data_IF_342169639264
#
_entry.id   IF_342169639264
#
_cell.length_a   1.000
_cell.length_b   1.000
_cell.length_c   1.000
_cell.angle_alpha   90.00
_cell.angle_beta   90.00
_cell.angle_gamma   90.00
#
_symmetry.space_group_name_H-M   'P 1'
#
loop_
_entity.id
_entity.type
_entity.pdbx_description
1 polymer ?
#
# COMPACT_ATOMS: atom_id res chain seq x y z
N UNK A 1 -44.66 22.22 -3.07
CA UNK A 1 -44.84 21.38 -1.62
C UNK A 1 -43.68 21.83 -0.90
N UNK A 2 -42.63 22.40 -0.30
CA UNK A 2 -41.70 21.80 0.14
C UNK A 2 -41.34 20.90 1.37
N UNK A 3 -40.93 19.58 1.25
CA UNK A 3 -41.05 18.42 2.29
C UNK A 3 -40.51 18.87 3.58
N UNK A 4 -40.86 18.36 4.71
CA UNK A 4 -40.95 18.61 5.87
C UNK A 4 -39.41 17.72 6.22
N UNK A 5 -38.76 18.21 7.66
CA UNK A 5 -37.29 16.91 7.69
C UNK A 5 -38.10 15.64 8.30
N UNK A 6 -39.09 15.48 8.45
CA UNK A 6 -39.51 13.83 8.66
C UNK A 6 -39.74 13.68 7.79
N UNK A 7 -40.03 13.93 6.66
CA UNK A 7 -40.51 13.23 5.21
C UNK A 7 -39.38 12.88 4.91
N UNK A 8 -38.12 13.83 4.62
CA UNK A 8 -37.10 13.69 3.87
C UNK A 8 -36.39 12.55 4.96
N UNK A 9 -36.43 12.22 6.00
CA UNK A 9 -35.56 11.15 6.95
C UNK A 9 -36.32 10.13 6.44
N UNK A 10 -37.86 10.00 6.65
CA UNK A 10 -38.03 8.48 6.00
C UNK A 10 -38.32 7.85 4.55
N UNK A 11 -37.78 9.04 3.91
CA UNK A 11 -37.56 9.15 1.90
C UNK A 11 -36.03 8.12 2.55
N UNK A 12 -34.81 8.72 3.38
CA UNK A 12 -33.37 8.13 3.44
C UNK A 12 -33.77 7.27 3.96
N UNK A 13 -34.52 6.42 4.96
CA UNK A 13 -35.10 4.98 5.44
C UNK A 13 -35.11 4.01 4.27
N UNK A 14 -36.12 4.91 3.39
CA UNK A 14 -36.42 3.44 2.62
C UNK A 14 -35.42 3.36 1.54
N UNK A 15 -34.32 4.61 1.43
CA UNK A 15 -33.35 4.33 0.42
C UNK A 15 -32.08 3.80 0.86
N UNK A 16 -31.81 3.67 2.12
CA UNK A 16 -31.42 2.82 3.16
C UNK A 16 -31.46 0.90 3.53
N UNK A 17 -32.71 0.96 3.17
CA UNK A 17 -33.49 -0.48 3.05
C UNK A 17 -33.44 -1.26 1.57
N UNK A 18 -33.25 -0.08 0.37
CA UNK A 18 -33.02 -0.63 -0.80
C UNK A 18 -31.84 -1.30 -0.99
N UNK A 19 -31.47 -0.06 -0.47
CA UNK A 19 -29.20 -0.21 -0.54
C UNK A 19 -29.00 -1.45 -0.06
N UNK A 20 -29.32 -2.03 1.29
CA UNK A 20 -28.99 -3.00 2.23
C UNK A 20 -29.50 -4.00 1.41
N UNK A 21 -31.03 -4.30 0.35
CA UNK A 21 -31.27 -5.26 -0.28
C UNK A 21 -30.27 -5.67 -1.42
N UNK A 22 -29.94 -4.35 -2.21
CA UNK A 22 -28.80 -4.31 -3.44
C UNK A 22 -27.47 -4.87 -2.64
N UNK A 23 -27.14 -4.77 -1.80
CA UNK A 23 -25.76 -5.09 -1.28
C UNK A 23 -25.76 -6.60 -0.59
N UNK A 24 -27.14 -6.96 -0.10
CA UNK A 24 -27.19 -8.27 0.23
C UNK A 24 -27.23 -9.52 -0.99
N UNK A 25 -28.00 -8.97 -2.22
CA UNK A 25 -27.80 -9.33 -3.52
C UNK A 25 -26.61 -10.02 -4.27
N UNK A 26 -25.88 -8.48 -4.63
CA UNK A 26 -24.69 -8.60 -4.33
C UNK A 26 -24.38 -9.55 -3.84
N UNK A 27 -23.88 -9.61 -2.47
CA UNK A 27 -23.49 -10.68 -1.49
C UNK A 27 -23.43 -12.47 -2.06
N UNK A 28 -24.62 -12.60 -2.30
CA UNK A 28 -25.21 -13.70 -2.60
C UNK A 28 -24.70 -13.84 -3.78
N UNK A 29 -24.66 -13.31 -5.02
CA UNK A 29 -23.90 -13.46 -5.97
C UNK A 29 -22.31 -13.76 -6.34
N UNK A 30 -21.55 -13.16 -5.67
CA UNK A 30 -20.46 -13.11 -4.76
C UNK A 30 -20.11 -14.51 -4.29
N UNK A 31 -21.14 -15.40 -3.32
CA UNK A 31 -20.91 -16.90 -3.00
C UNK A 31 -20.65 -17.69 -4.22
N UNK A 32 -21.88 -17.56 -5.52
CA UNK A 32 -21.90 -18.22 -6.55
C UNK A 32 -20.99 -17.67 -7.22
N UNK A 33 -19.89 -16.96 -7.46
CA UNK A 33 -19.43 -16.88 -8.49
C UNK A 33 -17.94 -17.27 -7.45
N UNK A 34 -17.65 -17.53 -6.44
CA UNK A 34 -16.84 -18.29 -5.80
C UNK A 34 -17.03 -19.78 -5.89
N UNK A 35 -18.20 -20.50 -5.78
CA UNK A 35 -18.25 -21.56 -6.28
C UNK A 35 -18.15 -22.28 -7.68
N UNK A 36 -17.85 -21.11 -8.43
CA UNK A 36 -17.94 -21.66 -10.06
C UNK A 36 -16.60 -21.43 -10.64
N UNK A 37 -15.51 -20.75 -9.61
CA UNK A 37 -14.07 -20.61 -9.89
C UNK A 37 -12.96 -21.70 -9.83
N UNK A 38 -12.79 -22.22 -10.49
CA UNK A 38 -11.77 -23.81 -10.97
C UNK A 38 -10.63 -23.40 -10.59
N UNK A 39 -10.20 -21.91 -10.83
CA UNK A 39 -9.14 -21.34 -10.77
C UNK A 39 -8.28 -21.06 -9.03
N UNK A 40 -9.20 -20.85 -8.28
CA UNK A 40 -8.78 -20.59 -6.47
C UNK A 40 -8.61 -19.30 -6.36
N UNK A 41 -8.36 -18.24 -7.44
CA UNK A 41 -8.21 -17.16 -7.53
C UNK A 41 -9.48 -15.90 -6.99
N UNK A 42 -9.35 -15.20 -5.61
CA UNK A 42 -10.58 -14.56 -4.92
C UNK A 42 -10.35 -13.41 -5.08
N UNK A 43 -8.89 -12.81 -5.30
CA UNK A 43 -8.67 -11.12 -5.86
C UNK A 43 -8.04 -10.67 -7.01
N UNK A 44 -9.24 -10.19 -7.86
CA UNK A 44 -8.67 -10.12 -9.17
C UNK A 44 -8.41 -8.03 -8.96
N UNK A 45 -7.24 -7.34 -8.97
CA UNK A 45 -6.83 -6.30 -8.86
C UNK A 45 -7.18 -5.67 -10.25
N UNK A 46 -7.32 -6.01 -11.52
CA UNK A 46 -7.76 -5.63 -12.64
C UNK A 46 -9.26 -5.58 -12.56
N UNK A 47 -9.89 -6.51 -12.85
CA UNK A 47 -10.87 -6.36 -12.36
C UNK A 47 -11.79 -4.91 -11.47
N UNK A 48 -11.29 -5.03 -9.96
CA UNK A 48 -11.53 -3.98 -9.19
C UNK A 48 -11.31 -3.22 -9.80
N UNK A 49 -10.30 -2.63 -10.30
CA UNK A 49 -9.71 -1.31 -10.51
C UNK A 49 -10.59 -0.93 -11.56
N UNK A 50 -10.83 -1.67 -12.66
CA UNK A 50 -11.45 -1.50 -13.39
C UNK A 50 -13.12 -1.09 -12.95
N UNK A 51 -13.95 -1.65 -12.52
CA UNK A 51 -15.26 -1.65 -12.06
C UNK A 51 -15.19 -0.07 -11.07
N UNK A 52 -14.25 -0.03 -10.44
CA UNK A 52 -14.38 1.32 -9.26
C UNK A 52 -13.93 2.69 -10.57
N UNK A 53 -12.82 2.51 -11.62
CA UNK A 53 -12.55 3.43 -13.02
C UNK A 53 -14.51 3.86 -13.58
N UNK A 54 -14.99 2.86 -13.86
CA UNK A 54 -16.05 2.52 -14.16
C UNK A 54 -17.45 3.54 -13.94
N UNK A 55 -17.30 3.05 -12.46
CA UNK A 55 -17.95 3.75 -11.41
C UNK A 55 -17.78 5.64 -10.94
N UNK A 56 -16.50 5.80 -11.00
CA UNK A 56 -16.41 7.09 -11.10
C UNK A 56 -16.59 7.73 -12.12
N UNK A 57 -16.86 7.46 -13.32
CA UNK A 57 -16.87 7.74 -14.50
C UNK A 57 -18.29 7.55 -15.19
N UNK A 58 -19.41 7.25 -14.35
CA UNK A 58 -20.49 7.22 -14.18
C UNK A 58 -21.63 7.67 -13.07
N UNK A 59 -20.59 8.02 -11.96
CA UNK A 59 -21.11 9.29 -11.14
C UNK A 59 -21.48 10.83 -11.24
N UNK A 60 -22.99 10.67 -11.03
CA UNK A 60 -23.44 12.08 -11.30
C UNK A 60 -23.73 13.10 -9.97
N UNK A 61 -23.77 11.98 -9.15
CA UNK A 61 -24.33 12.73 -7.86
C UNK A 61 -23.65 13.53 -6.97
N UNK A 62 -23.76 14.29 -5.82
CA UNK A 62 -23.21 14.81 -5.14
C UNK A 62 -22.04 14.35 -4.21
N UNK A 63 -21.73 13.00 -4.27
CA UNK A 63 -20.49 12.50 -3.58
C UNK A 63 -19.27 12.50 -4.28
N UNK A 64 -18.26 12.93 -3.84
CA UNK A 64 -17.12 13.06 -4.52
C UNK A 64 -16.87 11.45 -5.48
N UNK A 65 -15.98 11.79 -6.41
CA UNK A 65 -14.80 10.40 -7.24
C UNK A 65 -14.43 9.36 -5.96
N UNK A 66 -13.83 10.31 -5.39
CA UNK A 66 -13.08 9.24 -3.81
C UNK A 66 -13.99 8.48 -2.81
N UNK A 67 -15.12 9.29 -2.61
CA UNK A 67 -16.29 8.95 -1.49
C UNK A 67 -16.73 7.67 -2.74
N UNK A 68 -17.04 7.81 -3.54
CA UNK A 68 -17.97 6.63 -4.30
C UNK A 68 -16.80 5.53 -4.17
N UNK A 69 -15.29 5.74 -4.77
CA UNK A 69 -14.47 4.66 -4.92
C UNK A 69 -14.36 4.12 -3.25
N UNK A 70 -14.47 4.88 -2.01
CA UNK A 70 -13.95 4.11 -1.10
C UNK A 70 -15.68 3.53 -0.18
N UNK A 71 -16.75 3.79 -0.44
CA UNK A 71 -17.74 2.79 -0.44
C UNK A 71 -17.23 1.62 -1.30
N UNK A 72 -17.19 1.74 -2.47
CA UNK A 72 -17.47 0.41 -3.31
C UNK A 72 -16.33 -0.39 -2.95
N UNK A 73 -15.17 0.05 -2.68
CA UNK A 73 -13.90 -0.46 -2.57
C UNK A 73 -14.56 -1.97 -0.73
N UNK A 74 -15.21 -0.98 -0.31
CA UNK A 74 -15.78 -1.86 1.00
C UNK A 74 -16.60 -2.69 1.18
N UNK A 75 -17.74 -2.41 0.01
CA UNK A 75 -18.78 -3.20 -0.48
C UNK A 75 -18.05 -4.64 -1.38
N UNK A 76 -16.62 -4.26 -1.80
CA UNK A 76 -16.18 -5.22 -3.00
C UNK A 76 -15.57 -6.25 -1.54
N UNK A 77 -14.95 -5.24 -0.90
CA UNK A 77 -13.62 -6.74 0.10
C UNK A 77 -14.87 -7.14 0.83
N UNK A 78 -15.58 -6.75 1.38
CA UNK A 78 -16.97 -7.51 2.54
C UNK A 78 -17.04 -8.41 1.46
N UNK A 79 -17.77 -8.51 0.39
CA UNK A 79 -18.46 -9.22 -0.50
C UNK A 79 -17.26 -10.75 -1.00
N UNK A 80 -16.34 -10.14 -1.26
CA UNK A 80 -15.28 -10.92 -1.32
C UNK A 80 -14.71 -12.29 -0.88
N UNK A 81 -14.89 -11.44 1.09
CA UNK A 81 -14.52 -12.41 2.32
C UNK A 81 -16.01 -12.93 2.52
N UNK A 82 -16.76 -13.23 1.74
CA UNK A 82 -17.95 -14.50 1.28
C UNK A 82 -17.83 -15.55 1.29
N UNK A 83 -16.98 -15.80 -0.45
CA UNK A 83 -16.57 -16.21 -1.14
C UNK A 83 -15.38 -17.50 -0.38
N UNK A 84 -14.36 -16.32 0.45
CA UNK A 84 -13.37 -17.04 1.09
C UNK A 84 -12.07 -15.81 2.01
N UNK A 85 -11.85 -16.49 3.14
CA UNK A 85 -10.81 -14.74 3.37
C UNK A 85 -9.83 -15.24 2.82
N UNK A 86 -9.37 -14.00 2.53
CA UNK A 86 -7.79 -13.59 2.40
C UNK A 86 -6.78 -13.92 3.15
N UNK A 87 -5.84 -14.69 3.30
CA UNK A 87 -4.57 -14.33 4.24
C UNK A 87 -3.47 -13.44 3.32
N UNK A 88 -3.10 -12.26 4.30
CA UNK A 88 -2.27 -11.53 3.97
C UNK A 88 -1.19 -10.82 5.07
N UNK A 89 0.16 -11.72 4.46
CA UNK A 89 1.28 -11.22 5.16
C UNK A 89 1.93 -9.92 4.94
N UNK A 90 2.21 -9.25 6.02
CA UNK A 90 3.12 -7.80 6.06
C UNK A 90 3.49 -7.31 7.42
N UNK A 91 4.56 -6.31 6.88
CA UNK A 91 5.85 -6.36 8.18
C UNK A 91 5.05 -5.37 9.59
N UNK A 92 5.03 -6.57 10.08
CA UNK A 92 4.43 -6.20 11.52
C UNK A 92 4.96 -5.31 12.61
N UNK A 93 4.82 -5.36 14.13
CA UNK A 93 3.47 -5.80 14.13
C UNK A 93 2.66 -4.84 13.67
N UNK A 94 1.34 -5.55 14.61
CA UNK A 94 -0.33 -5.05 14.16
C UNK A 94 -0.01 -3.54 14.74
N UNK A 95 -1.00 -2.70 14.32
CA UNK A 95 -0.87 -1.27 14.62
C UNK A 95 0.56 -0.36 13.63
N UNK A 96 0.94 -1.03 12.85
CA UNK A 96 1.84 -0.19 11.81
C UNK A 96 1.04 0.30 10.66
N UNK A 97 2.18 1.10 9.73
CA UNK A 97 1.54 1.56 8.31
C UNK A 97 1.67 0.57 7.49
N UNK A 98 2.78 -0.48 7.87
CA UNK A 98 2.12 -1.42 6.79
C UNK A 98 0.72 -2.50 7.15
N UNK A 99 0.37 -2.65 8.15
CA UNK A 99 -1.29 -2.99 8.53
C UNK A 99 -2.15 -1.88 7.68
N UNK A 100 -1.58 -0.89 7.94
CA UNK A 100 -2.97 0.32 7.26
C UNK A 100 -3.31 0.56 6.19
N UNK A 101 -1.92 -0.15 5.23
CA UNK A 101 -1.59 -0.58 3.77
C UNK A 101 -2.33 -1.57 3.52
N UNK A 102 -2.48 -2.32 4.22
CA UNK A 102 -3.37 -3.53 4.03
C UNK A 102 -4.45 -3.89 4.36
N UNK A 103 -5.03 -3.38 5.12
CA UNK A 103 -6.30 -2.61 4.78
C UNK A 103 -7.04 -1.58 3.98
N UNK A 104 -6.47 -0.74 3.50
CA UNK A 104 -6.46 0.41 2.90
C UNK A 104 -7.01 -0.48 1.29
N UNK A 105 -5.92 -1.87 1.27
CA UNK A 105 -6.00 -2.19 -0.47
C UNK A 105 -7.37 -3.49 -0.28
N UNK A 106 -7.16 -4.02 1.13
CA UNK A 106 -7.47 -5.89 0.68
C UNK A 106 -9.51 -5.09 2.13
N UNK A 107 -9.44 -4.56 3.24
CA UNK A 107 -10.69 -4.50 3.44
C UNK A 107 -10.12 -5.12 5.16
N UNK A 108 -10.78 -4.87 6.06
CA UNK A 108 -10.69 -5.56 7.23
C UNK A 108 -11.19 -6.85 7.60
N UNK A 109 -11.86 -7.55 6.32
CA UNK A 109 -12.07 -9.07 6.64
C UNK A 109 -11.55 -9.48 5.80
N UNK A 110 -10.04 -9.86 6.19
CA UNK A 110 -8.88 -10.70 5.94
C UNK A 110 -7.99 -11.19 7.45
N UNK A 111 -7.37 -12.37 6.73
CA UNK A 111 -6.60 -12.97 7.73
C UNK A 111 -5.20 -12.78 7.60
N UNK A 112 -5.12 -11.49 8.86
CA UNK A 112 -3.78 -10.23 8.53
C UNK A 112 -2.67 -11.57 9.20
N UNK A 113 -1.74 -11.46 8.25
CA UNK A 113 -0.55 -12.12 9.15
C UNK A 113 0.74 -11.34 9.40
N UNK A 114 0.76 -10.83 10.81
CA UNK A 114 2.25 -10.16 11.04
C UNK A 114 3.12 -10.52 10.87
N UNK A 115 4.48 -10.47 9.98
CA UNK A 115 5.73 -11.23 10.27
C UNK A 115 7.03 -9.76 10.87
N UNK A 116 7.84 -10.26 11.42
CA UNK A 116 9.10 -10.42 12.25
C UNK A 116 9.84 -9.19 10.58
N UNK A 117 9.69 -9.78 9.56
CA UNK A 117 10.58 -9.06 8.84
C UNK A 117 9.93 -8.97 7.40
N UNK A 118 10.56 -8.31 6.25
CA UNK A 118 10.44 -8.11 5.11
C UNK A 118 10.16 -9.68 4.33
N UNK A 119 11.46 -10.32 4.95
CA UNK A 119 11.89 -11.47 4.57
C UNK A 119 10.70 -13.16 4.67
N UNK A 120 10.16 -12.68 5.79
CA UNK A 120 9.40 -13.00 6.14
C UNK A 120 8.23 -13.07 5.14
N UNK A 121 7.33 -12.10 5.36
CA UNK A 121 6.70 -11.95 4.31
C UNK A 121 6.98 -12.18 2.53
N UNK A 122 7.89 -12.49 2.00
CA UNK A 122 8.49 -12.76 0.90
C UNK A 122 8.01 -14.73 1.21
N UNK A 123 8.23 -15.04 2.05
CA UNK A 123 8.38 -16.37 2.41
C UNK A 123 6.95 -17.53 2.46
N UNK A 124 6.20 -16.22 3.37
CA UNK A 124 4.98 -17.01 3.82
C UNK A 124 3.73 -16.64 2.59
N UNK A 125 3.92 -15.63 1.25
CA UNK A 125 3.32 -15.79 -0.19
C UNK A 125 3.98 -17.27 -1.00
N UNK A 126 5.65 -17.37 -0.94
CA UNK A 126 6.46 -18.51 -1.27
C UNK A 126 5.47 -19.48 -0.83
N UNK A 127 5.50 -19.79 0.24
CA UNK A 127 5.00 -21.03 1.10
C UNK A 127 3.66 -21.11 0.84
N UNK A 128 2.74 -20.18 0.04
CA UNK A 128 1.38 -20.44 -0.33
C UNK A 128 0.37 -20.20 1.31
N UNK A 129 0.86 -20.15 2.50
CA UNK A 129 0.58 -19.44 3.83
C UNK A 129 0.18 -18.38 3.78
N UNK A 130 0.53 -17.39 3.10
CA UNK A 130 -0.47 -16.34 2.67
C UNK A 130 -0.55 -16.06 1.21
N UNK A 131 -1.79 -15.62 1.17
CA UNK A 131 -1.97 -15.70 -0.28
C UNK A 131 -1.71 -14.52 -1.10
N UNK A 132 -1.45 -13.13 -0.60
CA UNK A 132 -0.65 -11.96 -0.99
C UNK A 132 0.85 -11.12 0.36
N UNK A 133 1.28 -10.74 0.01
CA UNK A 133 2.12 -10.08 0.92
C UNK A 133 2.00 -8.26 0.81
N UNK A 134 2.27 -7.77 1.69
CA UNK A 134 2.31 -6.00 1.98
C UNK A 134 3.55 -5.53 1.83
N UNK A 135 4.55 -5.31 1.22
CA UNK A 135 5.96 -4.98 1.93
C UNK A 135 6.24 -3.42 1.17
N UNK A 136 6.88 -2.47 2.09
CA UNK A 136 6.73 -0.89 1.70
C UNK A 136 8.22 -1.46 1.46
N UNK A 137 8.60 -0.26 0.07
CA UNK A 137 9.70 -0.18 -1.31
C UNK A 137 10.01 0.82 -1.52
N UNK A 138 9.32 2.22 -0.74
CA UNK A 138 9.96 3.25 -1.44
C UNK A 138 9.13 4.12 -0.16
N UNK A 139 9.56 5.17 0.58
CA UNK A 139 9.16 6.24 1.52
C UNK A 139 10.02 7.28 0.82
N UNK A 140 9.27 8.71 0.80
CA UNK A 140 9.33 9.97 0.15
C UNK A 140 10.57 10.76 0.69
N UNK A 141 10.84 10.50 1.81
CA UNK A 141 11.67 11.29 2.72
C UNK A 141 12.95 10.79 2.83
N UNK A 142 12.95 9.04 2.77
CA UNK A 142 14.20 8.39 3.10
C UNK A 142 14.39 7.52 1.54
N UNK A 143 13.60 7.34 0.67
CA UNK A 143 13.66 6.87 -0.93
C UNK A 143 13.84 4.93 -0.29
N UNK A 144 14.06 4.77 -1.57
CA UNK A 144 14.54 3.40 -1.35
C UNK A 144 14.36 2.46 -0.41
N UNK A 145 13.40 1.72 0.08
CA UNK A 145 13.95 0.28 0.74
C UNK A 145 14.68 -0.95 0.35
N UNK A 146 15.78 -0.81 0.52
CA UNK A 146 17.14 -1.76 0.06
C UNK A 146 16.58 -3.26 0.14
N UNK A 147 16.15 -3.96 1.43
CA UNK A 147 15.74 -5.39 1.65
C UNK A 147 14.81 -5.78 0.44
N UNK A 148 13.67 -4.95 0.52
CA UNK A 148 12.87 -4.88 -1.08
C UNK A 148 13.24 -5.51 -2.27
N UNK A 149 13.67 -4.58 -2.12
CA UNK A 149 14.38 -4.81 -3.61
C UNK A 149 15.11 -5.68 -3.96
N UNK A 150 16.30 -6.07 -3.50
CA UNK A 150 16.86 -6.97 -3.09
C UNK A 150 16.01 -8.52 -3.03
N UNK A 151 14.91 -8.58 -2.93
CA UNK A 151 14.68 -9.82 -2.50
C UNK A 151 13.36 -9.83 -3.85
N UNK A 152 13.43 -8.54 -4.30
CA UNK A 152 12.86 -8.28 -5.74
C UNK A 152 13.32 -9.04 -6.62
N UNK A 153 14.43 -8.89 -6.45
CA UNK A 153 15.75 -9.58 -7.71
C UNK A 153 15.65 -11.08 -7.41
N UNK A 154 15.95 -11.57 -6.01
CA UNK A 154 15.86 -12.61 -5.85
C UNK A 154 14.66 -13.61 -6.13
N UNK A 155 14.09 -13.51 -5.70
CA UNK A 155 12.88 -14.18 -5.31
C UNK A 155 11.71 -14.25 -6.60
N UNK A 156 11.18 -14.99 -6.40
CA UNK A 156 9.64 -15.49 -7.70
C UNK A 156 8.53 -15.56 -7.51
N UNK A 157 8.54 -13.90 -7.30
CA UNK A 157 7.03 -13.37 -6.76
C UNK A 157 6.85 -12.26 -7.87
N UNK A 158 5.42 -12.45 -8.05
CA UNK A 158 4.67 -10.91 -9.18
C UNK A 158 4.15 -9.83 -7.72
N UNK A 159 4.49 -8.54 -8.92
CA UNK A 159 3.78 -7.16 -8.02
C UNK A 159 2.19 -7.29 -8.54
N UNK A 160 1.43 -7.54 -8.06
CA UNK A 160 0.15 -7.72 -8.37
C UNK A 160 -0.96 -5.80 -7.80
N UNK A 161 0.14 -5.36 -7.47
CA UNK A 161 -0.56 -3.91 -7.03
C UNK A 161 0.68 -2.96 -6.20
N UNK A 162 -0.13 -2.07 -6.02
CA UNK A 162 0.86 -0.65 -5.25
C UNK A 162 -0.44 -0.22 -4.30
N UNK A 163 0.23 0.29 -3.42
CA UNK A 163 -0.65 1.43 -2.52
C UNK A 163 0.22 2.50 -2.08
N UNK A 164 -0.07 3.77 -2.02
CA UNK A 164 0.55 4.70 -1.78
C UNK A 164 0.02 5.12 -0.17
N UNK A 165 0.43 5.18 0.98
CA UNK A 165 0.00 5.79 1.96
C UNK A 165 0.57 7.18 2.58
N UNK A 166 -0.47 8.22 2.81
CA UNK A 166 0.50 9.25 3.27
C UNK A 166 0.37 8.78 4.76
N UNK A 167 2.23 9.22 5.51
CA UNK A 167 2.26 9.16 6.43
C UNK A 167 1.66 10.28 7.80
N UNK A 168 1.14 10.05 8.42
CA UNK A 168 0.96 11.04 8.98
C UNK A 168 1.03 10.36 10.87
N UNK A 169 1.69 10.65 11.69
CA UNK A 169 1.96 10.78 13.09
C UNK A 169 0.81 11.41 13.98
N UNK A 170 0.89 10.86 15.11
CA UNK A 170 0.03 11.58 16.32
C UNK A 170 0.93 11.04 17.59
N UNK A 171 0.45 12.00 18.27
CA UNK A 171 1.21 11.74 19.62
C UNK A 171 0.32 11.20 20.19
N UNK A 172 0.31 10.15 20.74
CA UNK A 172 -0.48 9.00 21.67
C UNK A 172 -0.27 8.69 22.68
N UNK A 173 -0.95 8.72 23.84
CA UNK A 173 -1.02 8.68 25.39
C UNK A 173 -2.12 8.44 26.40
N UNK A 174 -1.44 7.29 27.34
CA UNK A 174 -3.12 7.58 27.90
C UNK A 174 -3.22 8.73 28.95
N UNK A 175 -2.73 9.38 29.15
CA UNK A 175 -2.37 10.85 29.69
C UNK A 175 -3.40 11.94 29.00
N UNK A 176 -3.86 12.57 29.35
CA UNK A 176 -4.97 13.64 28.68
C UNK A 176 -4.37 14.90 28.37
N UNK A 177 -3.17 15.16 29.20
CA UNK A 177 -2.75 16.67 28.56
C UNK A 177 -1.05 16.61 28.12
N UNK A 178 -0.56 17.26 27.35
CA UNK A 178 1.38 17.32 26.95
C UNK A 178 1.79 17.73 28.31
N UNK A 179 1.39 18.43 29.69
CA UNK A 179 2.07 18.69 30.65
C UNK A 179 2.64 17.91 31.71
N UNK A 180 2.04 16.49 31.16
CA UNK A 180 1.95 15.30 32.20
C UNK A 180 3.41 14.73 31.64
N UNK A 181 4.08 14.47 30.11
CA UNK A 181 4.27 13.68 29.31
C UNK A 181 5.98 14.14 29.57
N UNK A 182 6.59 13.08 30.04
CA UNK A 182 7.71 13.02 30.38
C UNK A 182 8.61 12.11 29.27
N UNK A 183 8.39 11.35 28.57
CA UNK A 183 8.87 10.40 27.64
C UNK A 183 8.02 9.85 26.81
N UNK A 184 8.89 10.25 24.93
CA UNK A 184 8.27 9.67 24.04
C UNK A 184 9.05 8.92 23.57
N UNK A 185 8.34 7.42 23.35
CA UNK A 185 8.56 6.37 22.38
C UNK A 185 8.41 6.67 21.20
N UNK A 186 9.39 6.12 20.12
CA UNK A 186 8.83 5.69 18.85
C UNK A 186 10.10 5.52 17.48
N UNK A 187 10.13 4.86 16.89
CA UNK A 187 11.33 4.09 15.85
C UNK A 187 11.93 5.67 15.90
N UNK A 188 13.15 5.08 15.79
CA UNK A 188 14.02 6.39 15.51
C UNK A 188 13.85 7.32 14.25
N UNK A 189 13.60 6.73 13.13
CA UNK A 189 13.09 7.39 12.19
C UNK A 189 11.98 8.75 12.23
N UNK A 190 10.64 8.18 13.04
CA UNK A 190 9.70 9.19 13.64
C UNK A 190 10.02 9.90 14.43
N UNK A 191 10.85 10.02 15.65
CA UNK A 191 11.10 10.88 16.03
C UNK A 191 12.57 12.09 15.36
N UNK A 192 12.94 11.60 14.25
CA UNK A 192 13.62 12.63 13.25
C UNK A 192 12.46 13.27 12.23
N UNK A 193 11.08 12.96 11.95
CA UNK A 193 10.41 13.62 11.01
C UNK A 193 9.68 14.15 11.90
N UNK A 194 9.81 14.27 12.99
CA UNK A 194 8.35 15.17 14.69
C UNK A 194 9.66 15.92 15.32
N UNK A 195 11.25 16.39 14.74
CA UNK A 195 11.85 16.96 15.72
C UNK A 195 11.51 18.49 15.93
N UNK A 196 11.01 19.29 15.23
CA UNK A 196 10.72 20.82 15.19
C UNK A 196 9.59 20.65 15.83
N UNK A 197 8.31 19.60 15.66
CA UNK A 197 7.20 19.71 16.89
C UNK A 197 7.05 18.90 18.30
N UNK A 198 8.44 18.39 18.59
CA UNK A 198 8.86 18.03 19.77
C UNK A 198 9.36 18.82 20.73
N UNK A 199 10.57 19.44 19.67
CA UNK A 199 10.97 20.68 20.25
C UNK A 199 10.29 22.11 20.62
N UNK A 200 9.42 22.30 20.10
CA UNK A 200 8.41 23.23 20.06
C UNK A 200 7.73 23.22 21.20
N UNK A 201 6.89 21.65 21.56
CA UNK A 201 6.13 21.47 22.27
C UNK A 201 6.19 20.68 23.33
N UNK A 202 7.23 19.72 23.24
CA UNK A 202 7.50 18.87 24.22
C UNK A 202 9.05 19.18 24.54
N UNK A 203 9.81 20.49 25.07
CA UNK A 203 11.42 20.16 24.49
C UNK A 203 12.24 19.43 25.47
N UNK A 204 11.51 19.22 26.82
CA UNK A 204 12.10 19.02 27.60
C UNK A 204 11.88 17.27 28.02
N UNK A 205 11.58 16.29 26.81
CA UNK A 205 11.11 14.85 27.17
C UNK A 205 11.90 14.18 26.84
N UNK A 206 12.38 12.97 27.37
CA UNK A 206 13.20 12.15 26.89
C UNK A 206 12.43 11.37 25.65
N UNK A 207 13.79 11.31 24.49
CA UNK A 207 13.51 10.82 23.12
C UNK A 207 13.47 9.32 23.53
N UNK A 208 13.09 8.20 23.26
CA UNK A 208 13.83 6.93 23.67
C UNK A 208 13.10 6.15 22.08
N UNK A 209 14.05 5.53 21.68
CA UNK A 209 14.05 5.07 20.29
C UNK A 209 13.62 3.45 20.42
N UNK A 210 12.78 2.75 19.91
CA UNK A 210 12.21 1.34 19.66
C UNK A 210 11.56 0.61 18.30
N UNK A 211 11.96 -0.47 18.61
CA UNK A 211 12.24 -1.01 17.36
C UNK A 211 10.45 -0.43 16.00
N UNK A 212 9.72 -0.33 16.50
CA UNK A 212 8.69 0.12 16.01
C UNK A 212 7.69 1.64 16.73
N UNK A 213 6.82 2.09 15.91
CA UNK A 213 6.14 2.94 16.75
C UNK A 213 5.01 2.04 17.39
N UNK A 214 4.45 1.08 16.49
CA UNK A 214 3.53 0.06 17.61
C UNK A 214 4.37 -0.17 18.69
N UNK A 215 5.39 -0.41 18.33
CA UNK A 215 5.92 -0.90 20.02
C UNK A 215 6.07 0.29 20.65
N UNK A 216 6.42 1.79 20.14
CA UNK A 216 6.15 2.87 21.25
C UNK A 216 4.54 3.23 22.16
N UNK A 217 3.61 2.62 21.17
CA UNK A 217 2.47 2.84 21.35
C UNK A 217 2.33 1.56 22.70
N UNK A 218 2.86 0.52 22.67
CA UNK A 218 2.72 -0.17 23.25
C UNK A 218 3.47 -0.09 25.09
N UNK A 219 4.99 0.51 24.84
CA UNK A 219 5.33 1.23 25.86
C UNK A 219 4.71 2.38 26.65
N UNK A 220 3.93 3.22 25.86
CA UNK A 220 2.85 4.14 26.30
C UNK A 220 1.29 3.53 26.85
N UNK A 221 1.44 2.68 26.54
CA UNK A 221 0.82 2.19 27.04
C UNK A 221 0.29 0.85 28.34
N UNK A 222 1.33 1.32 28.89
CA UNK A 222 2.22 0.24 30.17
C UNK A 222 2.49 1.17 31.26
N UNK A 223 3.52 2.31 30.52
CA UNK A 223 4.05 3.31 31.78
C UNK A 223 3.75 4.82 31.83
N UNK A 224 3.37 5.26 33.03
CA UNK A 224 2.67 6.59 32.98
C UNK A 224 3.66 7.90 32.83
N UNK A 225 3.20 8.61 32.05
CA UNK A 225 3.37 9.76 32.20
C UNK A 225 4.83 9.65 31.18
N UNK A 226 4.03 9.04 29.89
CA UNK A 226 4.87 8.88 28.37
C UNK A 226 3.94 9.03 27.63
N UNK A 227 3.97 9.04 25.82
CA UNK A 227 3.24 8.99 24.75
C UNK A 227 4.06 8.41 24.06
N UNK A 228 4.05 7.80 22.84
CA UNK A 228 4.20 7.62 21.50
C UNK A 228 3.75 8.27 21.24
N UNK A 229 4.78 8.33 19.24
CA UNK A 229 4.61 8.66 18.07
C UNK A 229 4.08 7.64 17.11
N UNK A 230 3.06 7.41 16.66
CA UNK A 230 2.64 6.30 16.30
C UNK A 230 0.82 6.81 15.54
N UNK A 231 0.51 5.96 14.87
CA UNK A 231 -1.08 6.10 13.92
C UNK A 231 -1.94 5.86 14.59
N UNK A 232 -2.80 6.61 13.98
CA UNK A 232 -4.47 6.68 14.64
C UNK A 232 -4.67 5.02 15.09
N UNK A 233 -4.38 4.32 14.06
CA UNK A 233 -4.81 2.86 14.30
C UNK A 233 -3.73 2.21 15.09
N UNK A 234 -3.08 2.34 15.60
CA UNK A 234 -1.96 2.51 17.03
C UNK A 234 -2.40 2.76 18.26
N UNK A 235 -3.43 4.44 17.95
CA UNK A 235 -3.85 4.82 19.29
C UNK A 235 -5.21 3.61 19.66
N UNK A 236 -6.12 3.66 18.68
CA UNK A 236 -7.23 2.57 18.62
C UNK A 236 -6.81 1.09 18.98
N UNK A 237 -5.62 0.46 18.88
CA UNK A 237 -4.97 -0.95 19.08
C UNK A 237 -4.80 -0.81 20.34
N UNK A 238 -4.07 0.29 20.84
CA UNK A 238 -3.39 0.42 22.20
C UNK A 238 -4.88 1.30 23.51
N UNK A 239 -5.62 1.50 22.84
CA UNK A 239 -6.48 2.30 23.70
C UNK A 239 -5.97 3.57 24.18
N UNK A 240 -5.22 4.46 23.36
CA UNK A 240 -4.36 5.66 23.57
C UNK A 240 -5.24 6.72 23.69
N UNK A 241 -5.16 7.40 24.17
CA UNK A 241 -5.42 8.82 23.83
C UNK A 241 -4.65 9.72 22.54
N UNK A 242 -5.69 10.56 21.42
CA UNK A 242 -4.88 10.95 20.42
C UNK A 242 -4.59 12.41 21.15
N UNK A 243 -3.15 12.69 21.49
CA UNK A 243 -3.25 14.24 21.84
C UNK A 243 -2.65 15.49 20.95
N UNK A 244 -2.22 14.89 19.95
CA UNK A 244 -2.38 15.73 18.78
C UNK A 244 -2.01 14.73 17.57
N UNK A 245 -2.89 15.33 16.63
CA UNK A 245 -2.80 14.69 15.11
C UNK A 245 -1.60 15.37 14.08
N UNK A 246 -0.96 14.81 13.10
CA UNK A 246 -0.53 15.53 12.22
C UNK A 246 0.90 16.43 12.44
N UNK A 247 1.94 15.66 13.42
CA UNK A 247 2.74 15.92 13.77
C UNK A 247 4.38 15.97 13.07
N UNK A 248 3.74 15.69 11.94
CA UNK A 248 5.26 15.25 11.29
C UNK A 248 5.48 16.45 10.83
N UNK A 249 7.14 16.77 10.62
CA UNK A 249 7.38 18.27 9.93
C UNK A 249 7.13 18.73 8.67
N UNK A 250 6.87 17.49 7.64
CA UNK A 250 6.81 17.41 5.95
C UNK A 250 5.40 16.75 6.07
N UNK A 251 4.41 17.03 5.98
CA UNK A 251 2.93 16.63 5.94
C UNK A 251 2.77 16.10 4.25
N UNK A 252 3.53 15.80 3.32
CA UNK A 252 3.89 15.09 2.19
C UNK A 252 4.93 13.89 2.30
N UNK A 253 5.31 13.55 3.76
CA UNK A 253 5.48 12.09 3.72
C UNK A 253 4.59 11.07 3.49
N UNK A 254 4.75 10.24 2.72
CA UNK A 254 4.44 9.25 2.36
C UNK A 254 5.11 7.81 1.25
N UNK A 255 4.58 6.75 1.83
CA UNK A 255 5.27 5.50 1.86
C UNK A 255 4.52 4.92 0.75
N UNK A 256 5.06 3.91 -0.22
CA UNK A 256 4.79 3.00 -1.55
C UNK A 256 5.08 1.74 -1.01
N UNK A 257 3.81 0.86 -0.52
CA UNK A 257 4.03 -0.54 -0.40
C UNK A 257 3.47 -0.92 -1.62
N UNK A 258 4.23 -2.28 -2.04
CA UNK A 258 3.83 -3.30 -2.97
C UNK A 258 3.05 -4.24 -2.61
N UNK A 259 2.06 -5.09 -3.21
CA UNK A 259 1.68 -5.89 -2.93
C UNK A 259 2.12 -7.38 -3.98
N UNK A 260 2.50 -8.23 -3.25
CA UNK A 260 3.43 -9.38 -4.08
C UNK A 260 1.92 -10.74 -4.20
N UNK A 261 2.24 -11.30 -5.22
CA UNK A 261 1.54 -12.72 -5.02
C UNK A 261 1.84 -13.48 -6.34
N UNK A 262 1.68 -15.00 -6.48
CA UNK A 262 2.21 -15.69 -7.31
C UNK A 262 1.35 -15.50 -8.83
N UNK A 263 0.37 -15.15 -8.71
CA UNK A 263 -0.74 -14.49 -10.07
C UNK A 263 0.26 -13.22 -11.11
N UNK A 264 -0.02 -13.44 -12.22
CA UNK A 264 -0.30 -12.56 -13.07
C UNK A 264 -1.82 -11.80 -13.29
N UNK A 265 -1.74 -10.70 -13.49
CA UNK A 265 -2.85 -9.46 -13.79
C UNK A 265 -2.79 -8.88 -14.85
N UNK A 266 -4.13 -9.42 -15.20
CA UNK A 266 -4.64 -8.30 -16.33
C UNK A 266 -4.50 -7.01 -16.98
N UNK A 267 -5.29 -6.74 -17.78
CA UNK A 267 -4.95 -5.44 -18.10
C UNK A 267 -6.48 -4.64 -17.13
N UNK A 268 -6.04 -3.68 -16.77
CA UNK A 268 -6.87 -2.86 -15.54
C UNK A 268 -7.50 -1.45 -16.60
N UNK A 269 -6.94 -0.79 -17.67
CA UNK A 269 -6.80 0.35 -18.01
C UNK A 269 -5.67 1.41 -17.81
N UNK A 270 -5.35 1.70 -16.40
CA UNK A 270 -4.24 2.59 -15.87
C UNK A 270 -3.30 1.99 -15.20
N UNK A 271 -2.43 1.29 -15.75
CA UNK A 271 -1.53 0.03 -15.35
C UNK A 271 0.25 0.68 -15.19
N UNK A 272 0.57 0.08 -14.78
CA UNK A 272 2.18 0.04 -14.23
C UNK A 272 2.79 -1.27 -14.35
N UNK A 273 4.10 -1.20 -15.21
CA UNK A 273 4.97 -2.35 -15.10
C UNK A 273 6.00 -2.60 -14.52
N UNK A 274 6.78 -3.08 -13.71
CA UNK A 274 8.16 -2.90 -13.06
C UNK A 274 8.71 -3.94 -13.23
N UNK A 275 10.03 -3.68 -13.83
CA UNK A 275 11.13 -4.14 -14.15
C UNK A 275 12.26 -4.16 -13.73
N UNK A 276 13.18 -5.20 -13.74
CA UNK A 276 14.77 -5.11 -13.02
C UNK A 276 15.54 -5.06 -14.67
N UNK A 277 16.81 -4.95 -14.87
CA UNK A 277 17.35 -4.74 -15.85
C UNK A 277 18.82 -4.42 -15.28
N UNK A 278 19.70 -5.37 -15.95
CA UNK A 278 21.39 -5.25 -15.58
C UNK A 278 22.01 -5.30 -17.37
N UNK A 279 23.08 -4.00 -17.02
CA UNK A 279 23.48 -3.91 -18.54
C UNK A 279 25.34 -3.89 -18.32
N UNK A 280 25.78 -4.69 -19.05
CA UNK A 280 27.49 -4.67 -18.56
C UNK A 280 28.11 -2.80 -18.77
N UNK A 281 28.84 -2.51 -17.63
CA UNK A 281 29.72 -1.46 -17.65
C UNK A 281 30.22 -0.52 -18.44
N UNK A 282 29.81 -0.02 -19.56
CA UNK A 282 30.27 0.67 -20.92
C UNK A 282 29.91 1.67 -20.78
N UNK A 283 30.28 2.82 -21.55
CA UNK A 283 30.11 4.27 -21.85
C UNK A 283 28.73 4.23 -22.17
N UNK A 284 27.46 5.40 -22.31
CA UNK A 284 26.76 4.67 -22.98
C UNK A 284 25.24 4.13 -22.47
N UNK A 285 25.55 3.17 -21.69
CA UNK A 285 25.02 1.79 -21.42
C UNK A 285 23.92 2.05 -20.61
N UNK A 286 23.57 3.02 -19.92
CA UNK A 286 22.06 3.64 -19.23
C UNK A 286 21.58 4.44 -20.28
N UNK A 287 21.62 5.05 -21.43
CA UNK A 287 21.56 5.40 -22.49
C UNK A 287 20.80 4.45 -23.42
N UNK A 288 21.61 3.48 -23.74
CA UNK A 288 21.25 2.39 -24.88
C UNK A 288 19.74 1.53 -23.97
N UNK A 289 19.76 1.37 -22.27
CA UNK A 289 18.60 1.21 -21.46
C UNK A 289 17.17 1.58 -22.40
N UNK A 290 17.52 3.31 -21.37
CA UNK A 290 15.82 4.09 -21.43
C UNK A 290 15.89 4.44 -22.76
N UNK A 291 16.82 4.44 -24.19
CA UNK A 291 16.00 5.12 -25.44
C UNK A 291 15.08 4.31 -26.61
N UNK A 292 15.34 2.88 -25.75
CA UNK A 292 13.74 2.13 -26.47
C UNK A 292 12.14 2.55 -25.60
N UNK A 293 12.25 2.96 -24.60
CA UNK A 293 11.19 3.68 -23.85
C UNK A 293 10.85 5.10 -24.35
N UNK A 294 11.17 5.79 -24.81
CA UNK A 294 11.63 7.07 -25.71
C UNK A 294 10.90 6.81 -26.81
N UNK A 295 11.69 6.11 -28.01
CA UNK A 295 11.01 5.86 -29.14
C UNK A 295 9.93 5.49 -29.03
N UNK A 296 9.43 4.36 -27.87
CA UNK A 296 8.23 3.92 -28.35
C UNK A 296 7.04 4.74 -27.18
N UNK A 297 7.65 6.13 -26.99
CA UNK A 297 6.69 6.83 -26.56
C UNK A 297 6.15 6.27 -24.67
N UNK A 298 6.71 5.45 -24.34
CA UNK A 298 6.65 4.41 -22.68
C UNK A 298 7.44 5.79 -21.73
N UNK A 299 5.96 6.07 -20.97
CA UNK A 299 6.65 7.06 -19.63
C UNK A 299 7.40 6.01 -18.91
N UNK A 300 8.88 6.46 -17.97
CA UNK A 300 9.11 5.62 -17.21
C UNK A 300 8.51 6.53 -15.76
N UNK A 301 8.12 5.86 -14.89
CA UNK A 301 7.89 6.90 -13.52
C UNK A 301 8.86 6.61 -12.11
N UNK A 302 9.74 5.65 -12.55
CA UNK A 302 10.69 5.28 -11.52
C UNK A 302 11.89 4.88 -12.29
N UNK A 303 13.34 4.90 -11.90
CA UNK A 303 14.77 4.47 -12.01
C UNK A 303 15.16 4.81 -11.18
N UNK A 304 15.64 3.48 -10.17
CA UNK A 304 16.54 2.92 -9.40
C UNK A 304 17.86 1.95 -9.76
N UNK A 305 19.37 3.05 -9.21
CA UNK A 305 20.02 1.95 -9.30
C UNK A 305 20.72 1.15 -7.94
N UNK A 306 21.09 -0.41 -8.21
CA UNK A 306 21.11 -0.78 -6.96
C UNK A 306 23.02 -1.57 -7.87
N UNK A 307 23.82 -1.95 -7.09
CA UNK A 307 24.76 -2.93 -7.31
C UNK A 307 24.31 -4.37 -6.94
N UNK A 308 24.95 -4.68 -7.90
CA UNK A 308 23.50 -6.37 -8.52
C UNK A 308 24.26 -7.34 -7.10
N UNK A 309 25.15 -7.26 -6.53
CA UNK A 309 25.82 -8.24 -5.26
C UNK A 309 26.07 -9.66 -6.24
N UNK A 310 25.96 -9.47 -7.47
CA UNK A 310 26.66 -11.12 -8.64
C UNK A 310 28.11 -10.52 -9.19
N UNK A 311 28.39 -9.66 -9.23
CA UNK A 311 29.73 -9.06 -9.63
C UNK A 311 30.50 -7.95 -8.86
N UNK A 312 32.26 -7.77 -9.18
CA UNK A 312 32.22 -6.40 -8.40
C UNK A 312 32.00 -5.03 -9.74
N UNK A 313 31.27 -3.67 -9.22
CA UNK A 313 30.71 -2.76 -9.93
C UNK A 313 29.64 -3.17 -11.24
N UNK A 314 28.74 -4.28 -10.76
CA UNK A 314 27.89 -4.15 -11.88
C UNK A 314 26.87 -3.92 -11.15
N UNK A 315 25.60 -2.90 -12.14
CA UNK A 315 24.34 -2.39 -11.64
C UNK A 315 23.53 -3.01 -12.14
N UNK A 316 22.50 -2.89 -11.00
CA UNK A 316 21.21 -3.61 -11.58
C UNK A 316 19.91 -2.01 -11.70
N UNK A 317 19.28 -1.88 -12.08
CA UNK A 317 18.35 -0.96 -12.25
C UNK A 317 17.19 -1.34 -12.36
N UNK A 318 16.14 -0.85 -11.68
CA UNK A 318 14.69 -1.08 -11.11
C UNK A 318 13.67 -0.11 -11.86
N UNK A 319 13.22 0.11 -13.15
CA UNK A 319 12.40 0.72 -13.61
C UNK A 319 10.68 0.07 -13.41
N UNK A 320 9.82 1.50 -13.08
CA UNK A 320 8.40 1.40 -13.53
C UNK A 320 8.38 1.71 -14.41
N UNK A 321 7.20 1.61 -15.35
CA UNK A 321 6.64 1.89 -16.39
C UNK A 321 5.28 2.06 -16.81
N UNK A 322 4.72 3.45 -16.83
CA UNK A 322 2.97 3.33 -17.66
C UNK A 322 2.80 2.41 -18.88
N UNK A 323 1.91 1.72 -18.38
CA UNK A 323 1.06 0.83 -18.97
C UNK A 323 1.41 -0.50 -19.00
N UNK A 324 0.68 -1.58 -19.47
CA UNK A 324 0.58 -2.95 -18.93
C UNK A 324 1.59 -3.43 -19.99
N UNK A 325 2.46 -4.99 -19.43
CA UNK A 325 3.35 -5.74 -20.32
C UNK A 325 2.72 -6.32 -21.84
N UNK A 326 1.50 -6.36 -21.66
CA UNK A 326 0.44 -6.67 -23.03
C UNK A 326 -0.03 -5.64 -24.09
N UNK A 327 0.40 -4.14 -24.05
CA UNK A 327 0.28 -2.99 -24.51
C UNK A 327 1.17 -3.03 -25.52
N UNK A 328 0.83 -2.80 -26.70
CA UNK A 328 2.17 -3.10 -27.46
C UNK A 328 3.56 -2.17 -27.64
N UNK A 329 3.39 -0.82 -27.06
CA UNK A 329 4.43 0.15 -27.10
C UNK A 329 5.29 -0.22 -25.96
N UNK A 330 4.66 -1.01 -24.70
CA UNK A 330 5.96 -1.52 -23.92
C UNK A 330 6.08 -2.74 -24.38
N UNK A 331 5.60 -3.40 -24.59
CA UNK A 331 6.28 -4.83 -25.41
C UNK A 331 7.11 -5.08 -26.14
N UNK A 332 7.21 -3.87 -27.37
CA UNK A 332 7.77 -3.69 -27.96
C UNK A 332 9.28 -2.68 -27.48
N UNK A 333 9.35 -1.83 -26.31
CA UNK A 333 10.13 -2.00 -26.02
C UNK A 333 10.96 -3.07 -25.02
N UNK A 334 10.53 -3.66 -24.27
CA UNK A 334 10.84 -4.83 -23.88
C UNK A 334 11.53 -5.68 -24.49
N UNK A 335 11.19 -6.08 -25.87
CA UNK A 335 11.94 -7.18 -26.47
C UNK A 335 12.90 -6.27 -27.15
N UNK A 336 13.06 -4.99 -27.24
CA UNK A 336 13.88 -4.36 -27.76
C UNK A 336 15.21 -4.26 -26.40
N UNK A 337 15.05 -3.87 -25.24
CA UNK A 337 15.96 -4.07 -24.20
C UNK A 337 16.53 -5.45 -24.12
N UNK A 338 15.62 -6.95 -23.71
CA UNK A 338 15.89 -7.58 -23.80
C UNK A 338 17.55 -8.19 -24.60
N UNK A 339 16.91 -7.56 -25.90
CA UNK A 339 18.34 -7.51 -26.86
C UNK A 339 19.96 -6.80 -26.34
N UNK A 340 19.78 -6.20 -25.43
CA UNK A 340 20.95 -4.87 -25.16
C UNK A 340 21.00 -5.40 -23.59
N UNK A 341 20.19 -5.93 -22.70
CA UNK A 341 20.88 -6.14 -21.38
C UNK A 341 21.32 -7.80 -21.00
N UNK A 342 22.02 -7.24 -20.04
CA UNK A 342 22.48 -8.80 -19.77
C UNK A 342 21.75 -9.44 -19.09
N UNK A 343 20.70 -8.79 -18.16
CA UNK A 343 19.37 -9.60 -17.27
C UNK A 343 18.83 -8.91 -17.17
N UNK A 344 17.33 -9.04 -18.07
CA UNK A 344 16.04 -8.64 -17.61
C UNK A 344 15.24 -9.85 -17.04
N UNK A 345 14.27 -9.18 -15.88
CA UNK A 345 13.37 -9.90 -15.32
C UNK A 345 11.79 -8.75 -15.19
N UNK A 346 10.95 -9.18 -14.93
CA UNK A 346 9.59 -8.81 -15.12
C UNK A 346 8.86 -9.02 -13.87
N UNK A 347 8.70 -8.12 -13.25
CA UNK A 347 8.66 -8.21 -11.83
C UNK A 347 7.09 -7.79 -11.60
N UNK A 348 6.20 -7.52 -12.63
CA UNK A 348 4.66 -7.53 -12.86
C UNK A 348 4.39 -6.52 -13.26
N UNK A 349 2.77 -6.40 -13.83
CA UNK A 349 2.04 -5.14 -14.09
C UNK A 349 0.71 -5.54 -13.70
N UNK A 350 0.50 -4.19 -13.41
CA UNK A 350 -0.75 -4.21 -11.83
C UNK A 350 -1.33 -2.46 -12.31
N UNK A 351 -2.55 -2.58 -12.06
CA UNK A 351 -3.10 -1.44 -11.89
C UNK A 351 -2.30 -0.25 -10.88
N UNK A 352 -2.11 0.82 -11.83
CA UNK A 352 -1.19 1.73 -10.64
C UNK A 352 -2.60 2.20 -9.96
N UNK A 353 -1.33 2.99 -8.66
CA UNK A 353 -2.41 3.85 -8.20
C UNK A 353 -2.86 4.91 -8.17
N UNK A 354 -4.28 5.17 -7.98
CA UNK A 354 -4.60 6.68 -8.34
C UNK A 354 -4.47 7.64 -6.86
N UNK A 355 -4.20 7.49 -6.11
CA UNK A 355 -3.71 8.30 -4.91
C UNK A 355 -2.54 9.13 -5.37
N UNK A 356 -2.53 10.43 -6.12
CA UNK A 356 -2.09 11.42 -6.33
C UNK A 356 -1.46 12.26 -5.45
#
# INVERSE_FOLDING_TARGET
MKKNLNQIRKEIDRLDEHILKLISERGNLAKEVGKLKSDGIIYKPDREASLIARLKKINQGPLSHQSVANIFKSIISNCRALEKKLSVAFLGPLGTFSEEATIKQFGENIDAIPTNSIDEVFTQVQSDIAHYGVVPVENSTEGAISRTLDLLLTKDLNICGEIILPVHHCLISKNKSLSQIKKVYAHGQSLAQCHDWIMNNLPNVDKIAVMSNADGAKHAAKEKNSAAIASIKAADLYKLNILHENIEDDSRNSTRFLVLSKQDIGISGNDKTSIVVATKNKPGAIADLVEPFAKNKVSMTKLESRPAKIGMWEYVFFIDLEGHLKDKKVKISLEQIESRASFIKVLGSYPASNDK
#
